data_IF_751404670981
#
_entry.id   IF_751404670981
#
_cell.length_a   1.000
_cell.length_b   1.000
_cell.length_c   1.000
_cell.angle_alpha   90.00
_cell.angle_beta   90.00
_cell.angle_gamma   90.00
#
_symmetry.space_group_name_H-M   'P 1'
#
loop_
_entity.id
_entity.type
_entity.pdbx_description
1 polymer ?
#
# COMPACT_ATOMS: atom_id res chain seq x y z
N UNK A 1 -14.52 63.84 67.41
CA UNK A 1 -15.13 63.89 65.80
C UNK A 1 -13.65 63.99 65.06
N UNK A 2 -13.83 63.04 63.85
CA UNK A 2 -13.20 62.23 62.92
C UNK A 2 -11.38 62.78 63.03
N UNK A 3 -10.82 61.54 63.23
CA UNK A 3 -10.31 60.50 61.89
C UNK A 3 -9.55 61.50 60.65
N UNK A 4 -8.16 61.03 60.47
CA UNK A 4 -8.04 59.87 59.34
C UNK A 4 -6.46 60.07 59.47
N UNK A 5 -5.86 59.10 59.70
CA UNK A 5 -5.61 58.13 58.65
C UNK A 5 -3.77 58.37 58.30
N UNK A 6 -2.82 58.51 59.38
CA UNK A 6 -1.72 58.09 58.79
C UNK A 6 -1.38 56.52 58.66
N UNK A 7 -1.41 56.29 57.09
CA UNK A 7 -1.28 54.75 56.03
C UNK A 7 0.06 54.90 56.33
N UNK A 8 0.67 54.55 57.65
CA UNK A 8 2.45 54.20 57.55
C UNK A 8 1.94 52.56 56.75
N UNK A 9 2.29 52.55 55.41
CA UNK A 9 2.59 51.18 54.91
C UNK A 9 3.32 49.79 55.92
N UNK A 10 2.76 48.99 55.96
CA UNK A 10 3.32 48.37 57.36
C UNK A 10 4.26 47.22 56.27
N UNK A 11 5.09 47.77 56.59
CA UNK A 11 6.19 46.47 55.78
C UNK A 11 6.71 45.44 56.35
N UNK A 12 6.55 44.76 55.42
CA UNK A 12 5.61 42.54 55.66
C UNK A 12 7.15 42.45 56.21
N UNK A 13 7.02 41.24 57.32
CA UNK A 13 7.54 41.22 58.11
C UNK A 13 8.60 39.90 57.65
N UNK A 14 10.41 39.73 57.54
CA UNK A 14 11.05 38.71 57.19
C UNK A 14 10.63 37.48 56.62
N UNK A 15 9.35 36.95 57.74
CA UNK A 15 8.80 35.39 57.39
C UNK A 15 7.84 35.87 56.21
N UNK A 16 6.76 36.93 56.24
CA UNK A 16 6.04 36.94 55.24
C UNK A 16 6.71 36.98 54.16
N UNK A 17 7.58 37.82 53.68
CA UNK A 17 8.40 38.01 52.47
C UNK A 17 8.95 36.65 51.89
N UNK A 18 9.70 35.56 53.36
CA UNK A 18 9.89 34.63 52.72
C UNK A 18 8.66 33.64 51.94
N UNK A 19 7.72 33.96 52.61
CA UNK A 19 6.35 32.96 52.27
C UNK A 19 5.95 33.60 50.55
N UNK A 20 6.19 34.78 50.42
CA UNK A 20 5.38 35.13 48.92
C UNK A 20 6.45 35.06 48.38
N UNK A 21 8.10 34.47 48.23
CA UNK A 21 8.96 34.43 47.34
C UNK A 21 8.61 32.98 47.23
N UNK A 22 8.27 32.22 48.33
CA UNK A 22 8.22 30.30 48.15
C UNK A 22 6.72 30.37 47.26
N UNK A 23 6.02 31.03 47.24
CA UNK A 23 4.52 30.93 46.87
C UNK A 23 4.67 31.27 45.11
N UNK A 24 5.17 32.28 45.03
CA UNK A 24 6.12 33.11 43.43
C UNK A 24 7.11 31.90 42.91
N UNK A 25 7.65 31.12 43.90
CA UNK A 25 8.44 30.18 43.09
C UNK A 25 7.51 29.11 42.13
N UNK A 26 7.19 28.76 43.79
CA UNK A 26 5.90 27.54 43.52
C UNK A 26 4.81 27.87 42.14
N UNK A 27 4.82 28.77 41.89
CA UNK A 27 3.81 29.40 41.08
C UNK A 27 4.40 29.02 39.41
N UNK A 28 5.54 29.89 39.45
CA UNK A 28 6.42 29.86 38.49
C UNK A 28 7.45 28.36 38.23
N UNK A 29 7.14 27.41 39.08
CA UNK A 29 7.55 25.96 38.84
C UNK A 29 6.37 25.28 38.27
N UNK A 30 4.68 25.85 38.62
CA UNK A 30 4.04 24.93 37.88
C UNK A 30 3.56 25.86 36.81
N UNK A 31 3.85 27.08 36.06
CA UNK A 31 3.77 27.32 34.78
C UNK A 31 4.38 26.68 34.23
N UNK A 32 6.22 26.45 34.76
CA UNK A 32 7.09 25.62 33.70
C UNK A 32 7.24 24.48 33.62
N UNK A 33 6.39 23.78 34.34
CA UNK A 33 5.90 22.30 34.53
C UNK A 33 4.74 22.24 33.29
N UNK A 34 3.74 23.43 33.25
CA UNK A 34 2.90 23.09 31.93
C UNK A 34 3.23 23.17 31.14
N UNK A 35 4.13 24.57 30.01
CA UNK A 35 4.95 24.78 29.03
C UNK A 35 5.76 23.70 28.69
N UNK A 36 6.36 22.28 29.63
CA UNK A 36 7.16 21.14 29.21
C UNK A 36 6.26 20.52 28.39
N UNK A 37 4.90 20.36 29.06
CA UNK A 37 4.44 18.84 28.91
C UNK A 37 3.28 19.47 27.81
N UNK A 38 3.36 20.90 27.55
CA UNK A 38 3.02 21.20 25.92
C UNK A 38 4.48 20.99 25.09
N UNK A 39 5.36 21.44 25.48
CA UNK A 39 6.55 21.14 24.57
C UNK A 39 6.71 20.01 24.03
N UNK A 40 6.59 19.05 24.76
CA UNK A 40 6.66 17.58 25.06
C UNK A 40 5.50 17.00 23.91
N UNK A 41 4.50 17.29 24.32
CA UNK A 41 3.22 16.84 23.31
C UNK A 41 3.53 17.82 21.94
N UNK A 42 3.97 18.87 21.53
CA UNK A 42 3.85 19.52 20.17
C UNK A 42 5.40 18.57 19.72
N UNK A 43 6.07 18.73 20.16
CA UNK A 43 7.86 17.53 19.68
C UNK A 43 6.84 16.20 19.48
N UNK A 44 6.46 15.34 19.97
CA UNK A 44 5.85 14.41 19.60
C UNK A 44 4.84 14.76 18.70
N UNK A 45 3.95 15.01 18.28
CA UNK A 45 2.79 15.22 17.11
C UNK A 45 3.60 15.86 15.98
N UNK A 46 4.85 16.89 15.90
CA UNK A 46 5.79 17.31 15.16
C UNK A 46 6.87 16.11 14.70
N UNK A 47 7.23 15.50 15.83
CA UNK A 47 7.91 13.38 15.01
C UNK A 47 7.06 13.14 14.50
N UNK A 48 6.04 12.41 14.97
CA UNK A 48 5.19 11.64 14.77
C UNK A 48 4.62 12.02 13.11
N UNK A 49 4.34 13.43 12.94
CA UNK A 49 4.08 13.69 11.25
C UNK A 49 5.05 13.73 10.54
N UNK A 50 6.42 14.42 10.71
CA UNK A 50 7.64 14.39 10.27
C UNK A 50 8.16 12.59 9.84
N UNK A 51 7.57 11.78 10.69
CA UNK A 51 7.82 10.50 10.05
C UNK A 51 6.84 9.66 9.43
N UNK A 52 5.68 9.91 9.06
CA UNK A 52 4.46 9.59 8.51
C UNK A 52 5.09 10.62 6.84
N UNK A 53 5.25 11.64 6.78
CA UNK A 53 5.56 12.74 5.54
C UNK A 53 6.96 11.80 5.00
N UNK A 54 8.34 11.44 5.59
CA UNK A 54 9.51 10.99 5.86
C UNK A 54 9.21 9.43 4.91
N UNK A 55 8.48 8.67 5.59
CA UNK A 55 7.90 7.25 4.82
C UNK A 55 7.33 7.18 3.60
N UNK A 56 6.84 8.48 3.51
CA UNK A 56 6.00 8.75 2.29
C UNK A 56 7.20 9.14 0.62
N UNK A 57 8.17 9.88 1.18
CA UNK A 57 9.22 10.65 0.07
C UNK A 57 10.21 9.23 -0.49
N UNK A 58 10.76 9.56 -1.59
CA UNK A 58 11.16 8.79 -2.35
C UNK A 58 12.88 8.80 -1.37
N UNK A 59 13.65 8.28 -1.91
CA UNK A 59 14.95 8.19 -0.49
C UNK A 59 15.95 9.24 -1.04
N UNK A 60 16.04 9.70 -2.13
CA UNK A 60 17.18 10.72 -2.46
C UNK A 60 16.59 12.17 -1.76
N UNK A 61 15.39 12.24 -1.78
CA UNK A 61 14.58 13.26 -0.97
C UNK A 61 14.59 13.74 0.43
N UNK A 62 14.34 12.27 1.04
CA UNK A 62 14.86 11.93 2.76
C UNK A 62 16.67 12.29 3.01
N UNK A 63 17.22 11.80 1.94
CA UNK A 63 18.88 12.10 2.40
C UNK A 63 18.60 14.07 2.01
N UNK A 64 18.21 14.51 1.19
CA UNK A 64 18.59 16.02 1.30
C UNK A 64 17.84 16.76 2.39
N UNK A 65 16.49 16.03 2.46
CA UNK A 65 15.97 16.40 3.95
C UNK A 65 16.82 16.51 5.52
N UNK A 66 17.38 15.32 5.30
CA UNK A 66 18.13 15.00 6.83
C UNK A 66 19.06 15.96 6.79
N UNK A 67 19.56 16.23 5.60
CA UNK A 67 21.01 17.24 5.21
C UNK A 67 20.98 18.78 5.55
N UNK A 68 20.18 19.25 4.91
CA UNK A 68 18.95 20.28 5.57
C UNK A 68 18.59 20.74 7.15
N UNK A 69 18.17 19.93 7.79
CA UNK A 69 18.06 19.48 8.69
C UNK A 69 19.10 19.56 9.73
N UNK A 70 19.94 18.98 9.76
CA UNK A 70 21.01 19.29 10.20
C UNK A 70 21.76 20.10 10.16
N UNK A 71 21.68 20.61 8.82
CA UNK A 71 22.50 21.94 8.38
C UNK A 71 21.31 23.60 9.58
N UNK A 72 20.72 23.07 9.73
CA UNK A 72 19.45 24.04 10.41
C UNK A 72 20.01 24.42 11.55
N UNK A 73 20.16 23.01 12.42
CA UNK A 73 20.30 22.68 13.75
C UNK A 73 21.77 23.36 14.35
N UNK A 74 22.69 23.31 13.11
CA UNK A 74 23.57 23.47 13.27
C UNK A 74 23.86 25.30 13.40
N UNK A 75 23.44 25.46 12.07
CA UNK A 75 23.26 27.39 11.84
C UNK A 75 22.74 28.15 12.76
N UNK A 76 21.21 27.53 13.58
CA UNK A 76 20.99 28.21 14.45
C UNK A 76 20.61 27.74 15.84
N UNK A 77 20.93 26.53 16.15
CA UNK A 77 20.93 26.21 17.28
C UNK A 77 22.40 26.10 17.85
N UNK A 78 23.59 26.77 17.53
CA UNK A 78 24.77 26.27 17.63
C UNK A 78 25.03 25.10 18.48
N UNK A 79 24.47 24.11 17.56
CA UNK A 79 24.46 22.11 18.09
C UNK A 79 25.71 21.59 17.57
N UNK A 80 27.29 21.64 18.03
CA UNK A 80 28.05 20.75 17.76
C UNK A 80 27.60 19.68 18.19
N UNK A 81 27.55 18.51 16.49
CA UNK A 81 27.20 16.63 16.26
C UNK A 81 28.63 16.32 16.67
N UNK A 82 28.80 15.65 17.93
CA UNK A 82 29.81 14.79 17.66
C UNK A 82 30.17 13.75 16.92
N UNK A 83 31.11 13.56 15.55
CA UNK A 83 31.79 12.90 14.54
C UNK A 83 31.29 13.27 13.40
N UNK A 84 31.69 12.49 12.22
CA UNK A 84 31.70 13.16 10.83
C UNK A 84 29.93 12.78 10.48
N UNK A 85 29.67 14.03 9.71
CA UNK A 85 28.05 13.74 9.66
C UNK A 85 28.00 12.56 8.47
N UNK A 86 28.82 12.22 7.82
CA UNK A 86 28.70 11.14 6.93
C UNK A 86 28.65 9.72 7.55
N UNK A 87 29.30 9.57 8.60
CA UNK A 87 29.52 8.53 9.43
C UNK A 87 28.04 8.14 9.62
N UNK A 88 27.46 9.28 10.72
CA UNK A 88 26.57 9.16 11.40
C UNK A 88 25.12 8.84 10.54
N UNK A 89 25.48 9.51 8.98
CA UNK A 89 24.20 8.92 8.01
C UNK A 89 24.30 7.52 7.87
N UNK A 90 25.73 7.12 7.20
CA UNK A 90 25.90 5.73 7.47
C UNK A 90 25.61 4.87 8.22
N UNK A 91 25.77 4.84 9.63
CA UNK A 91 25.35 4.31 10.54
C UNK A 91 23.71 4.36 10.82
N UNK A 92 22.81 5.40 10.54
CA UNK A 92 21.62 5.54 10.55
C UNK A 92 20.71 4.86 9.14
N UNK A 93 21.47 4.80 8.62
CA UNK A 93 21.28 4.28 6.83
C UNK A 93 21.09 2.78 7.40
N UNK A 94 21.81 2.37 8.08
CA UNK A 94 22.62 0.61 8.77
C UNK A 94 21.76 0.30 9.20
N UNK A 95 20.78 1.32 10.29
CA UNK A 95 20.01 1.13 11.46
C UNK A 95 18.66 1.10 10.58
N UNK A 96 18.72 1.49 9.84
CA UNK A 96 16.77 1.89 9.07
C UNK A 96 16.64 0.21 8.51
N UNK A 97 17.86 0.19 7.75
CA UNK A 97 17.85 -1.15 6.71
C UNK A 97 17.55 -2.28 7.74
N UNK A 98 18.57 -2.43 8.89
CA UNK A 98 18.65 -3.83 9.86
C UNK A 98 16.96 -3.31 10.77
N UNK A 99 16.15 -2.34 10.72
CA UNK A 99 14.84 -2.47 11.25
C UNK A 99 14.16 -2.19 10.35
N UNK A 100 14.21 -2.31 8.77
CA UNK A 100 13.41 -3.18 7.86
C UNK A 100 12.68 -4.60 8.70
N UNK A 101 11.98 -4.66 9.25
CA UNK A 101 11.58 -5.98 9.13
C UNK A 101 11.18 -6.42 8.01
N UNK A 102 11.72 -7.18 7.08
CA UNK A 102 11.27 -8.00 6.13
C UNK A 102 9.65 -7.71 5.90
N UNK A 103 8.68 -7.07 5.03
CA UNK A 103 7.78 -7.02 4.96
C UNK A 103 7.40 -8.13 4.22
N UNK A 104 7.08 -9.23 4.83
CA UNK A 104 6.78 -10.68 4.72
C UNK A 104 5.47 -10.33 2.98
N UNK A 105 6.28 -10.73 2.16
CA UNK A 105 5.46 -10.62 1.06
C UNK A 105 4.64 -11.16 0.69
N UNK A 106 3.39 -9.99 0.59
CA UNK A 106 2.00 -10.81 0.39
C UNK A 106 1.83 -11.43 -0.65
N UNK A 107 0.62 -12.27 -0.59
CA UNK A 107 0.09 -13.00 -2.00
C UNK A 107 -0.60 -11.42 -2.84
N UNK A 108 -0.35 -11.93 -4.01
CA UNK A 108 -1.21 -10.91 -5.22
C UNK A 108 -2.93 -11.37 -5.40
N UNK A 109 -3.95 -10.76 -5.44
CA UNK A 109 -5.13 -11.39 -5.81
C UNK A 109 -5.45 -10.60 -7.17
N UNK A 110 -5.99 -12.01 -8.34
CA UNK A 110 -5.68 -11.70 -9.89
C UNK A 110 -7.12 -12.27 -9.66
N UNK A 111 -8.15 -12.14 -10.56
CA UNK A 111 -9.31 -12.14 -11.56
C UNK A 111 -8.93 -12.60 -12.44
N UNK A 112 -9.72 -13.92 -13.04
CA UNK A 112 -9.50 -14.60 -14.19
C UNK A 112 -10.49 -15.07 -14.61
N UNK A 113 -11.28 -15.27 -15.72
CA UNK A 113 -12.57 -15.57 -16.75
C UNK A 113 -12.29 -15.99 -17.35
N UNK A 114 -13.37 -17.19 -17.46
CA UNK A 114 -14.02 -18.27 -18.42
C UNK A 114 -15.08 -17.23 -18.93
N UNK A 115 -14.80 -16.99 -20.14
CA UNK A 115 -15.79 -16.38 -21.04
C UNK A 115 -16.15 -17.65 -21.93
N UNK A 116 -17.15 -17.67 -21.72
CA UNK A 116 -18.28 -18.65 -22.45
C UNK A 116 -19.19 -17.86 -23.18
N UNK A 117 -19.92 -18.79 -24.78
CA UNK A 117 -20.83 -18.44 -25.74
C UNK A 117 -21.55 -19.68 -26.11
N UNK A 118 -23.15 -18.98 -26.35
CA UNK A 118 -23.92 -19.99 -26.78
C UNK A 118 -23.39 -20.54 -28.33
N UNK A 119 -22.70 -19.89 -29.01
CA UNK A 119 -22.12 -20.14 -30.46
C UNK A 119 -20.71 -20.89 -30.35
N UNK A 120 -20.27 -21.24 -29.19
CA UNK A 120 -18.92 -22.06 -29.30
C UNK A 120 -19.17 -22.99 -27.88
N UNK A 121 -20.47 -23.84 -27.76
CA UNK A 121 -20.87 -24.51 -26.98
C UNK A 121 -19.64 -25.16 -26.33
N UNK A 122 -19.57 -25.59 -25.24
CA UNK A 122 -18.10 -26.41 -24.10
C UNK A 122 -17.22 -25.82 -24.85
N UNK A 123 -16.51 -24.69 -25.00
CA UNK A 123 -15.50 -24.01 -25.56
C UNK A 123 -15.47 -22.61 -24.64
N UNK A 124 -14.22 -22.44 -24.28
CA UNK A 124 -13.22 -21.51 -23.37
C UNK A 124 -12.75 -20.48 -24.38
N UNK A 125 -12.51 -18.94 -23.80
CA UNK A 125 -11.03 -18.13 -25.05
C UNK A 125 -10.03 -18.22 -24.07
N UNK A 126 -9.02 -18.62 -25.28
CA UNK A 126 -7.50 -18.83 -24.54
C UNK A 126 -6.91 -17.97 -25.56
N UNK A 127 -5.82 -17.01 -25.17
CA UNK A 127 -4.94 -16.49 -25.09
C UNK A 127 -3.70 -16.79 -24.90
N UNK A 128 -2.26 -16.45 -25.70
CA UNK A 128 -0.86 -16.44 -25.54
C UNK A 128 0.03 -15.76 -24.91
N UNK A 129 0.51 -15.51 -23.69
CA UNK A 129 0.98 -14.48 -23.32
C UNK A 129 2.29 -14.19 -23.74
N UNK A 130 2.68 -12.94 -24.00
CA UNK A 130 3.78 -12.03 -24.13
C UNK A 130 4.92 -11.63 -23.25
N UNK A 131 4.03 -11.52 -22.18
CA UNK A 131 4.67 -10.75 -20.61
C UNK A 131 5.82 -12.00 -20.66
N UNK A 132 6.40 -11.23 -19.89
CA UNK A 132 8.08 -11.77 -19.24
C UNK A 132 7.38 -12.82 -18.17
N UNK A 133 6.45 -12.69 -16.98
CA UNK A 133 6.22 -14.32 -16.54
C UNK A 133 4.94 -14.29 -17.46
N UNK A 134 5.58 -15.86 -17.50
CA UNK A 134 4.87 -16.70 -18.03
C UNK A 134 4.80 -16.90 -19.63
N UNK A 135 5.60 -16.34 -20.30
CA UNK A 135 5.84 -15.72 -21.80
C UNK A 135 5.80 -17.13 -22.51
N UNK A 136 4.62 -16.98 -23.45
CA UNK A 136 4.02 -18.32 -24.17
C UNK A 136 3.48 -19.14 -23.88
N UNK A 137 2.99 -19.10 -22.51
CA UNK A 137 1.79 -19.94 -21.73
C UNK A 137 0.52 -19.42 -21.93
N UNK A 138 -0.52 -20.39 -22.08
CA UNK A 138 -2.15 -20.14 -22.32
C UNK A 138 -2.83 -19.63 -21.24
N UNK A 139 -3.44 -18.83 -21.62
CA UNK A 139 -4.13 -17.87 -20.57
C UNK A 139 -5.65 -18.06 -20.97
N UNK A 140 -6.30 -17.80 -19.75
CA UNK A 140 -7.91 -16.94 -19.68
C UNK A 140 -7.77 -15.61 -19.33
N UNK A 141 -8.54 -14.78 -20.01
CA UNK A 141 -8.31 -13.04 -19.70
C UNK A 141 -8.40 -12.94 -18.24
N UNK A 142 -8.14 -11.90 -17.68
CA UNK A 142 -7.72 -11.49 -16.62
C UNK A 142 -6.71 -10.45 -15.95
N UNK A 143 -6.55 -10.36 -14.56
CA UNK A 143 -5.35 -9.54 -14.08
C UNK A 143 -5.75 -9.04 -12.79
N UNK A 144 -5.53 -8.33 -12.07
CA UNK A 144 -5.73 -7.58 -10.97
C UNK A 144 -6.47 -7.41 -10.44
N UNK A 145 -6.68 -7.63 -9.54
CA UNK A 145 -7.88 -7.51 -8.63
C UNK A 145 -7.76 -5.58 -7.83
N UNK A 146 -8.54 -4.50 -8.63
CA UNK A 146 -8.02 -2.84 -8.15
C UNK A 146 -8.52 -2.86 -6.42
N UNK A 147 -8.52 -1.68 -6.32
CA UNK A 147 -8.85 -1.63 -5.08
C UNK A 147 -10.56 -0.84 -5.74
N UNK A 148 -11.25 -1.10 -4.78
CA UNK A 148 -12.65 -0.86 -4.77
C UNK A 148 -13.27 -1.45 -5.78
N UNK A 149 -13.09 -2.35 -6.50
CA UNK A 149 -14.04 -2.77 -7.19
C UNK A 149 -14.54 -4.27 -6.83
N UNK A 150 -15.45 -5.02 -7.34
CA UNK A 150 -15.89 -6.33 -6.78
C UNK A 150 -15.12 -7.58 -7.88
N UNK A 151 -15.11 -9.03 -7.61
CA UNK A 151 -14.83 -9.83 -8.60
C UNK A 151 -15.87 -9.69 -9.79
N UNK A 152 -16.54 -9.58 -9.81
CA UNK A 152 -17.70 -9.38 -11.20
C UNK A 152 -17.31 -8.01 -11.72
N UNK A 153 -17.11 -7.18 -11.24
CA UNK A 153 -16.37 -5.31 -11.86
C UNK A 153 -15.08 -5.95 -12.35
N UNK A 154 -14.30 -6.29 -11.57
CA UNK A 154 -13.00 -6.75 -12.16
C UNK A 154 -12.93 -7.94 -13.73
N UNK A 155 -13.77 -8.55 -13.11
CA UNK A 155 -14.09 -9.78 -14.08
C UNK A 155 -14.83 -9.53 -15.65
N UNK A 156 -15.59 -8.24 -15.68
CA UNK A 156 -16.15 -7.56 -16.67
C UNK A 156 -15.23 -6.35 -17.35
N UNK A 157 -14.23 -6.03 -16.20
CA UNK A 157 -13.14 -5.10 -16.69
C UNK A 157 -12.06 -5.52 -17.61
N UNK A 158 -11.73 -6.42 -17.38
CA UNK A 158 -10.72 -7.74 -18.01
C UNK A 158 -10.64 -7.88 -18.65
N UNK A 159 -12.16 -8.66 -19.22
CA UNK A 159 -12.90 -9.42 -20.79
C UNK A 159 -12.60 -8.41 -21.41
N UNK A 160 -13.40 -6.79 -21.00
CA UNK A 160 -13.57 -5.82 -21.72
C UNK A 160 -12.37 -5.48 -22.24
N UNK A 161 -11.16 -5.01 -21.33
CA UNK A 161 -9.87 -4.19 -21.86
C UNK A 161 -8.96 -5.54 -22.67
N UNK A 162 -8.85 -6.63 -22.55
CA UNK A 162 -8.47 -7.63 -23.42
C UNK A 162 -8.98 -8.10 -24.36
N UNK A 163 -9.99 -8.39 -24.24
CA UNK A 163 -11.13 -9.19 -25.81
C UNK A 163 -12.16 -8.31 -26.64
N UNK A 164 -12.44 -7.21 -26.20
CA UNK A 164 -13.68 -6.30 -26.74
C UNK A 164 -14.91 -6.81 -26.51
N UNK A 165 -14.52 -7.93 -25.82
CA UNK A 165 -16.19 -8.92 -25.87
C UNK A 165 -16.69 -7.99 -24.50
N UNK A 166 -18.55 -8.08 -24.32
CA UNK A 166 -19.02 -7.68 -23.11
C UNK A 166 -19.83 -9.30 -22.91
N UNK A 167 -19.88 -9.49 -21.20
CA UNK A 167 -20.27 -10.38 -20.82
C UNK A 167 -21.47 -10.74 -19.87
N UNK A 168 -22.28 -11.17 -19.77
CA UNK A 168 -23.39 -10.91 -18.44
C UNK A 168 -23.36 -12.30 -17.71
N UNK A 169 -24.36 -12.65 -17.15
CA UNK A 169 -24.09 -13.87 -16.03
C UNK A 169 -22.83 -14.08 -14.99
N UNK A 170 -21.89 -13.15 -14.75
CA UNK A 170 -21.01 -13.09 -14.70
C UNK A 170 -20.89 -13.84 -13.06
N UNK A 171 -19.86 -14.61 -12.64
CA UNK A 171 -20.31 -15.80 -11.37
C UNK A 171 -19.26 -16.50 -10.72
N UNK A 172 -18.91 -16.50 -9.98
CA UNK A 172 -18.01 -17.15 -9.15
C UNK A 172 -17.71 -18.66 -9.14
N UNK A 173 -16.66 -19.18 -10.16
CA UNK A 173 -16.43 -20.80 -10.29
C UNK A 173 -15.44 -20.86 -9.31
N UNK A 174 -14.39 -20.48 -8.73
CA UNK A 174 -13.14 -21.00 -7.75
C UNK A 174 -12.50 -19.97 -7.41
N UNK A 175 -11.82 -20.46 -6.60
CA UNK A 175 -10.55 -19.82 -5.60
C UNK A 175 -9.17 -20.56 -5.93
N UNK A 176 -8.49 -20.46 -6.48
CA UNK A 176 -7.17 -21.10 -6.58
C UNK A 176 -5.87 -20.36 -6.38
N UNK A 177 -4.95 -21.00 -5.09
CA UNK A 177 -4.26 -20.29 -4.61
C UNK A 177 -2.77 -21.02 -5.81
N UNK A 178 -2.24 -20.35 -6.02
CA UNK A 178 -0.56 -20.74 -7.01
C UNK A 178 0.36 -20.02 -6.19
N UNK A 179 1.50 -20.99 -6.25
CA UNK A 179 2.87 -20.27 -5.54
C UNK A 179 4.17 -21.11 -6.61
N UNK A 180 4.48 -20.22 -7.26
CA UNK A 180 5.87 -20.55 -7.93
C UNK A 180 7.31 -19.70 -7.55
N UNK A 181 8.01 -20.41 -6.54
CA UNK A 181 8.82 -19.67 -5.56
C UNK A 181 9.54 -18.99 -6.54
N UNK A 182 10.37 -19.68 -7.43
CA UNK A 182 11.61 -19.89 -8.45
C UNK A 182 11.18 -18.99 -9.19
N UNK A 183 10.03 -18.06 -9.18
CA UNK A 183 9.28 -16.90 -10.08
C UNK A 183 9.01 -15.51 -9.00
N UNK A 184 8.94 -15.91 -7.92
CA UNK A 184 8.78 -15.19 -6.80
C UNK A 184 7.46 -14.31 -7.41
N UNK A 185 6.55 -15.62 -7.69
CA UNK A 185 4.84 -15.56 -7.66
C UNK A 185 4.29 -16.18 -6.76
N UNK A 186 3.54 -15.38 -5.97
CA UNK A 186 2.18 -15.94 -4.94
C UNK A 186 0.88 -15.39 -5.19
N UNK A 187 0.07 -15.69 -6.09
CA UNK A 187 -0.99 -14.95 -6.22
C UNK A 187 -2.40 -16.56 -6.15
N UNK A 188 -3.48 -15.48 -5.36
CA UNK A 188 -5.10 -15.87 -5.08
C UNK A 188 -5.56 -15.87 -6.66
N UNK A 189 -5.78 -16.63 -7.26
CA UNK A 189 -7.14 -16.48 -8.44
C UNK A 189 -8.19 -16.63 -8.04
N UNK A 190 -8.86 -15.70 -8.44
CA UNK A 190 -10.41 -15.74 -8.19
C UNK A 190 -11.09 -16.11 -9.78
N UNK A 191 -11.02 -16.99 -9.55
CA UNK A 191 -11.96 -17.78 -11.11
C UNK A 191 -13.22 -17.13 -11.29
N UNK A 192 -13.70 -16.38 -11.99
CA UNK A 192 -14.89 -16.05 -12.73
C UNK A 192 -15.40 -16.67 -13.42
N UNK A 193 -16.72 -16.59 -13.79
CA UNK A 193 -17.28 -17.62 -15.18
C UNK A 193 -18.40 -16.12 -16.17
N UNK A 194 -18.41 -15.84 -17.32
CA UNK A 194 -19.14 -15.07 -17.86
C UNK A 194 -19.43 -15.50 -19.21
N UNK A 195 -20.87 -15.11 -19.74
CA UNK A 195 -21.38 -15.54 -21.08
C UNK A 195 -21.41 -14.51 -22.21
N UNK A 196 -20.99 -14.90 -22.72
CA UNK A 196 -21.15 -13.33 -23.78
C UNK A 196 -22.12 -12.73 -24.33
N UNK A 197 -22.36 -11.60 -24.34
CA UNK A 197 -23.45 -10.59 -24.83
C UNK A 197 -23.54 -11.10 -26.41
N UNK A 198 -24.36 -11.84 -26.81
CA UNK A 198 -24.32 -12.18 -28.67
C UNK A 198 -24.46 -10.61 -29.14
N UNK A 199 -25.92 -9.97 -28.59
CA UNK A 199 -26.20 -8.94 -29.28
C UNK A 199 -25.34 -7.53 -29.72
N UNK A 200 -24.18 -7.44 -28.66
CA UNK A 200 -23.06 -6.79 -28.77
C UNK A 200 -22.16 -6.84 -29.31
N UNK A 201 -22.11 -8.45 -30.45
CA UNK A 201 -20.89 -9.03 -31.11
C UNK A 201 -20.51 -9.73 -30.35
N UNK A 202 -20.05 -10.91 -30.78
CA UNK A 202 -19.43 -11.82 -30.83
C UNK A 202 -18.06 -12.69 -30.62
N UNK A 203 -17.10 -12.25 -31.30
CA UNK A 203 -15.95 -12.29 -32.46
C UNK A 203 -15.33 -11.75 -30.78
N UNK A 204 -14.13 -12.48 -30.09
CA UNK A 204 -13.01 -11.46 -29.66
C UNK A 204 -11.61 -11.28 -30.65
N UNK A 205 -11.59 -9.72 -29.58
CA UNK A 205 -10.48 -8.94 -30.90
C UNK A 205 -9.11 -8.45 -29.46
N UNK A 206 -8.28 -8.74 -30.20
CA UNK A 206 -6.79 -8.81 -29.49
C UNK A 206 -6.66 -7.00 -29.43
N UNK A 207 -7.23 -6.52 -27.67
CA UNK A 207 -7.32 -5.28 -27.65
C UNK A 207 -5.29 -4.90 -27.22
N UNK A 208 -5.07 -5.51 -26.40
CA UNK A 208 -3.67 -5.58 -25.83
C UNK A 208 -2.99 -6.75 -26.96
N UNK A 209 -2.30 -6.47 -27.88
CA UNK A 209 -1.12 -6.90 -29.10
C UNK A 209 -0.09 -6.75 -28.19
N UNK A 210 -0.17 -6.04 -27.08
CA UNK A 210 1.77 -6.12 -26.87
C UNK A 210 1.76 -7.30 -25.51
N UNK A 211 0.45 -8.02 -25.08
CA UNK A 211 0.56 -8.74 -24.18
C UNK A 211 0.26 -9.75 -24.41
N UNK A 212 -0.57 -10.26 -25.13
CA UNK A 212 -1.24 -11.22 -25.94
C UNK A 212 -0.93 -11.17 -27.33
N UNK A 213 -0.92 -12.57 -27.65
CA UNK A 213 -1.17 -12.89 -29.08
C UNK A 213 -2.17 -13.08 -29.78
N UNK A 214 -3.21 -13.26 -29.07
CA UNK A 214 -4.40 -13.21 -29.65
C UNK A 214 -5.84 -13.99 -28.94
N UNK A 215 -6.87 -14.22 -28.96
CA UNK A 215 -7.53 -15.04 -28.43
C UNK A 215 -8.62 -16.17 -29.24
N UNK A 216 -9.00 -17.05 -29.19
CA UNK A 216 -9.13 -18.54 -30.01
C UNK A 216 -9.98 -18.85 -29.04
N UNK A 217 -11.16 -19.26 -29.59
CA UNK A 217 -12.18 -20.63 -28.84
C UNK A 217 -11.39 -22.00 -28.71
N UNK A 218 -11.30 -22.44 -27.66
CA UNK A 218 -10.85 -23.97 -27.45
C UNK A 218 -12.01 -24.46 -26.40
N UNK A 219 -12.42 -25.93 -27.08
CA UNK A 219 -12.71 -26.92 -26.54
C UNK A 219 -12.25 -27.05 -25.33
N UNK A 220 -13.07 -26.84 -24.24
CA UNK A 220 -12.52 -27.63 -23.00
C UNK A 220 -11.76 -28.83 -22.44
N UNK A 221 -12.10 -30.09 -23.39
CA UNK A 221 -11.77 -31.12 -23.74
C UNK A 221 -10.61 -31.10 -24.52
N UNK A 222 -9.95 -29.91 -25.22
CA UNK A 222 -9.09 -30.16 -26.42
C UNK A 222 -8.32 -28.93 -25.96
N UNK A 223 -8.04 -28.23 -24.67
CA UNK A 223 -7.53 -27.17 -24.39
C UNK A 223 -5.89 -27.95 -24.36
N UNK A 224 -4.83 -26.92 -24.20
CA UNK A 224 -3.26 -27.48 -24.04
C UNK A 224 -2.79 -28.28 -22.92
N UNK A 225 -1.90 -29.28 -22.88
CA UNK A 225 -1.20 -29.91 -21.52
C UNK A 225 -1.20 -28.68 -20.45
N UNK A 226 -1.18 -29.47 -19.24
CA UNK A 226 -1.00 -28.27 -18.56
C UNK A 226 0.69 -27.16 -18.25
N UNK A 227 1.22 -28.44 -18.59
CA UNK A 227 2.53 -27.56 -18.70
C UNK A 227 2.90 -26.10 -20.02
N UNK A 228 1.76 -26.00 -20.39
CA UNK A 228 1.61 -25.11 -21.54
C UNK A 228 0.73 -23.86 -21.16
N UNK A 229 0.06 -24.45 -20.05
CA UNK A 229 -0.93 -23.37 -19.31
C UNK A 229 -0.32 -22.40 -18.57
N UNK A 230 -0.62 -21.06 -17.83
CA UNK A 230 -0.55 -20.12 -17.41
C UNK A 230 -0.87 -20.98 -15.52
N UNK A 231 0.21 -20.93 -14.58
CA UNK A 231 0.63 -21.28 -13.42
C UNK A 231 -1.06 -21.48 -12.67
N UNK A 232 -1.91 -20.32 -13.07
CA UNK A 232 -3.00 -20.62 -12.32
C UNK A 232 -4.48 -21.14 -12.97
N UNK A 233 -4.17 -21.48 -13.97
CA UNK A 233 -4.86 -22.15 -15.01
C UNK A 233 -4.48 -23.56 -15.25
N UNK A 234 -3.21 -23.83 -14.99
CA UNK A 234 -2.88 -25.36 -14.52
C UNK A 234 -3.14 -25.73 -13.77
N UNK A 235 -2.66 -25.14 -12.05
CA UNK A 235 -3.49 -25.15 -10.84
C UNK A 235 -4.64 -25.40 -11.19
N UNK A 236 -5.66 -24.96 -11.34
CA UNK A 236 -7.25 -24.67 -11.56
C UNK A 236 -7.71 -26.49 -12.10
N UNK A 237 -6.55 -26.66 -13.36
CA UNK A 237 -7.23 -27.84 -14.79
C UNK A 237 -6.50 -28.86 -13.91
N UNK A 238 -5.21 -28.99 -13.18
CA UNK A 238 -4.81 -30.06 -11.66
C UNK A 238 -5.48 -30.47 -10.76
N UNK A 239 -6.65 -29.69 -10.33
CA UNK A 239 -7.34 -29.69 -8.99
C UNK A 239 -8.64 -30.06 -9.83
N UNK A 240 -8.67 -30.86 -10.92
CA UNK A 240 -10.00 -31.31 -11.37
C UNK A 240 -10.74 -30.50 -11.02
N UNK A 241 -10.94 -29.27 -11.43
CA UNK A 241 -12.20 -28.16 -11.71
C UNK A 241 -12.46 -27.90 -12.79
N UNK A 242 -13.62 -27.42 -13.08
CA UNK A 242 -14.57 -27.59 -14.54
C UNK A 242 -15.07 -25.77 -14.10
N UNK A 243 -15.12 -24.95 -15.70
CA UNK A 243 -15.40 -23.66 -15.80
C UNK A 243 -17.05 -23.78 -15.92
N UNK A 244 -17.55 -25.04 -16.76
CA UNK A 244 -18.97 -25.19 -16.73
C UNK A 244 -19.68 -25.68 -15.40
#
# INVERSE_FOLDING_TARGET
>A
LRDDNGAGTADSTPLQKYMQLCTDLKTKLKANQSQLEILEELRRVTLDSMTKQAEALPLDSLVQYTRSLVNLLQTKHDLSFEGNPEEILQELWKRIESTKVPRTKRPGIGVAVFVLSEKHPESILLGRRKNTIGHGLYQVPGGHLEFGESWEQAAYREVLEETGLHVHNVSLCSIVDTIEPEQDYHYMTVFMRGYVDETRGSEPRNMEPNKCEGWLWWKWSAIPTPDLLFWCLRDFKTKNLNPF
#
